data_IF_863380668997
#
_entry.id   IF_863380668997
#
_cell.length_a   1.000
_cell.length_b   1.000
_cell.length_c   1.000
_cell.angle_alpha   90.00
_cell.angle_beta   90.00
_cell.angle_gamma   90.00
#
_symmetry.space_group_name_H-M   'P 1'
#
loop_
_entity.id
_entity.type
_entity.pdbx_description
1 polymer ?
#
# COMPACT_ATOMS: atom_id res chain seq x y z
N UNK A 1 -30.79 -56.76 15.62
CA UNK A 1 -31.06 -55.25 14.78
C UNK A 1 -31.48 -55.17 13.46
N UNK A 2 -32.45 -55.21 12.85
CA UNK A 2 -32.93 -55.26 11.84
C UNK A 2 -32.45 -54.85 10.53
N UNK A 3 -31.82 -55.12 9.19
CA UNK A 3 -30.66 -54.23 8.31
C UNK A 3 -31.69 -52.85 7.59
N UNK A 4 -32.77 -52.81 7.93
CA UNK A 4 -33.10 -51.23 8.15
C UNK A 4 -33.53 -50.49 8.68
N UNK A 5 -32.78 -50.29 10.44
CA UNK A 5 -31.98 -49.62 11.35
C UNK A 5 -31.22 -49.41 11.10
N UNK A 6 -30.54 -50.04 10.06
CA UNK A 6 -28.55 -49.48 9.99
C UNK A 6 -28.75 -49.01 8.88
N UNK A 7 -29.40 -48.96 7.84
CA UNK A 7 -29.47 -48.28 6.48
C UNK A 7 -29.55 -46.69 7.11
N UNK A 8 -31.26 -46.94 7.76
CA UNK A 8 -31.67 -45.16 8.82
C UNK A 8 -30.41 -44.54 9.13
N UNK A 9 -29.72 -45.37 9.94
CA UNK A 9 -28.77 -44.99 10.68
C UNK A 9 -27.92 -44.26 10.15
N UNK A 10 -27.22 -44.79 8.80
CA UNK A 10 -26.00 -44.56 7.89
C UNK A 10 -26.74 -43.36 7.53
N UNK A 11 -28.18 -43.06 6.73
CA UNK A 11 -28.71 -42.20 6.07
C UNK A 11 -28.51 -40.67 6.95
N UNK A 12 -29.00 -41.03 8.01
CA UNK A 12 -29.13 -39.88 9.37
C UNK A 12 -27.77 -39.31 9.57
N UNK A 13 -26.84 -40.43 9.28
CA UNK A 13 -25.18 -39.75 9.48
C UNK A 13 -24.52 -39.21 8.37
N UNK A 14 -25.02 -39.84 7.65
CA UNK A 14 -24.69 -39.02 6.19
C UNK A 14 -25.15 -37.28 5.40
N UNK A 15 -26.40 -37.47 6.18
CA UNK A 15 -26.93 -36.55 5.84
C UNK A 15 -26.55 -35.14 7.28
N UNK A 16 -26.17 -35.60 8.39
CA UNK A 16 -25.72 -34.80 9.40
C UNK A 16 -24.43 -34.38 8.50
N UNK A 17 -23.41 -35.04 8.47
CA UNK A 17 -22.19 -34.68 7.80
C UNK A 17 -22.42 -33.68 6.30
N UNK A 18 -22.85 -34.12 5.75
CA UNK A 18 -23.22 -33.16 4.15
C UNK A 18 -23.67 -31.84 5.19
N UNK A 19 -24.71 -31.48 6.04
CA UNK A 19 -25.02 -30.26 6.67
C UNK A 19 -23.82 -29.51 7.51
N UNK A 20 -22.86 -30.53 7.99
CA UNK A 20 -21.97 -29.92 8.83
C UNK A 20 -20.75 -28.97 7.42
N UNK A 21 -20.57 -29.74 6.43
CA UNK A 21 -19.78 -29.69 5.32
C UNK A 21 -20.29 -28.46 4.49
N UNK A 22 -21.00 -27.80 4.71
CA UNK A 22 -22.02 -26.47 3.95
C UNK A 22 -21.99 -25.16 5.13
N UNK A 23 -21.22 -25.66 6.53
CA UNK A 23 -20.81 -23.79 7.06
C UNK A 23 -19.23 -23.43 6.40
N UNK A 24 -18.98 -23.40 5.42
CA UNK A 24 -17.76 -22.91 5.04
C UNK A 24 -18.10 -21.15 5.09
N UNK A 25 -17.00 -21.26 5.98
CA UNK A 25 -16.43 -19.55 6.42
C UNK A 25 -16.40 -18.89 5.54
N UNK A 26 -17.37 -17.83 5.53
CA UNK A 26 -17.49 -16.73 4.10
C UNK A 26 -16.57 -15.82 3.55
N UNK A 27 -16.14 -15.95 2.33
CA UNK A 27 -14.89 -15.39 1.79
C UNK A 27 -14.47 -13.96 2.59
N UNK A 28 -13.70 -13.74 3.29
CA UNK A 28 -12.92 -12.25 3.88
C UNK A 28 -13.22 -11.57 2.84
N UNK A 29 -13.90 -10.62 2.78
CA UNK A 29 -13.78 -9.32 1.99
C UNK A 29 -12.57 -8.99 1.34
N UNK A 30 -12.41 -8.39 0.38
CA UNK A 30 -11.35 -7.19 -0.23
C UNK A 30 -12.14 -5.77 0.03
N UNK A 31 -10.92 -4.77 0.02
CA UNK A 31 -11.15 -3.44 0.54
C UNK A 31 -9.99 -2.67 -0.29
N UNK A 32 -10.23 -2.08 -1.03
CA UNK A 32 -9.39 -0.85 -1.74
C UNK A 32 -10.27 0.38 -1.95
N UNK A 33 -9.63 1.35 -2.05
CA UNK A 33 -9.55 2.87 -2.76
C UNK A 33 -9.16 3.05 -4.18
N UNK A 34 -9.83 4.10 -4.26
CA UNK A 34 -9.92 4.73 -6.19
C UNK A 34 -10.29 6.24 -6.20
N UNK A 35 -8.63 7.16 -6.43
CA UNK A 35 -7.48 6.31 -7.71
C UNK A 35 -6.79 5.82 -6.39
N UNK A 36 -7.27 6.07 -5.10
CA UNK A 36 -5.77 5.73 -4.66
C UNK A 36 -6.15 5.77 -2.97
N UNK A 37 -5.10 5.17 -1.72
CA UNK A 37 -5.49 5.66 -0.26
C UNK A 37 -4.35 6.54 -0.13
N UNK A 38 -4.20 7.56 -0.63
CA UNK A 38 -3.05 8.91 -0.40
C UNK A 38 -4.13 9.53 -0.99
N UNK A 39 -4.45 10.74 -0.56
CA UNK A 39 -6.02 11.79 -1.24
C UNK A 39 -5.55 13.14 -0.50
N UNK A 40 -5.48 13.98 -1.65
CA UNK A 40 -5.14 15.19 -1.12
C UNK A 40 -6.53 16.41 -0.70
N UNK A 41 -6.41 17.05 0.85
CA UNK A 41 -7.20 17.39 1.24
C UNK A 41 -8.60 18.02 0.44
N UNK A 42 -9.47 17.80 0.97
CA UNK A 42 -10.94 18.05 -0.23
C UNK A 42 -11.29 17.35 -1.22
N UNK A 43 -10.22 16.48 -1.95
CA UNK A 43 -10.41 15.68 -2.70
C UNK A 43 -11.58 14.42 -2.49
N UNK A 44 -11.75 13.66 -3.37
CA UNK A 44 -12.61 12.64 -3.13
C UNK A 44 -12.27 11.62 -3.65
N UNK A 45 -12.84 10.16 -2.71
CA UNK A 45 -12.26 8.92 -2.55
C UNK A 45 -13.06 7.92 -2.32
N UNK A 46 -13.61 7.26 -3.37
CA UNK A 46 -14.44 5.42 -3.47
C UNK A 46 -13.40 4.83 -2.72
N UNK A 47 -14.00 4.14 -1.63
CA UNK A 47 -14.06 2.89 -0.90
C UNK A 47 -14.60 2.07 -1.71
N UNK A 48 -14.22 0.70 -2.03
CA UNK A 48 -14.81 -0.55 -3.03
C UNK A 48 -14.58 -1.52 -1.60
N UNK A 49 -16.00 -2.52 -1.24
CA UNK A 49 -15.59 -3.66 -0.40
C UNK A 49 -16.52 -4.41 -1.69
N UNK A 50 -15.70 -5.45 -1.93
CA UNK A 50 -15.98 -6.83 -2.73
C UNK A 50 -16.28 -8.15 -2.11
N UNK A 51 -17.68 -8.41 -1.92
CA UNK A 51 -17.97 -9.45 -0.91
C UNK A 51 -18.31 -10.63 -1.91
N UNK A 52 -19.30 -11.32 -2.02
CA UNK A 52 -19.88 -12.15 -3.04
C UNK A 52 -21.45 -12.00 -3.59
N UNK A 53 -21.98 -12.27 -4.82
CA UNK A 53 -23.08 -12.20 -5.20
C UNK A 53 -24.67 -11.83 -4.70
N UNK A 54 -24.50 -12.96 -3.48
CA UNK A 54 -25.65 -13.37 -2.46
C UNK A 54 -25.46 -12.09 -1.15
N UNK A 55 -24.44 -11.09 -1.34
CA UNK A 55 -24.63 -10.16 -0.27
C UNK A 55 -25.38 -9.48 -0.03
N UNK A 56 -26.26 -9.13 0.70
CA UNK A 56 -27.37 -7.97 0.81
C UNK A 56 -27.09 -6.89 1.36
N UNK A 57 -25.86 -7.01 2.37
CA UNK A 57 -25.61 -5.28 3.03
C UNK A 57 -24.04 -5.59 3.20
N UNK A 58 -23.69 -4.10 2.84
CA UNK A 58 -22.46 -4.25 3.23
C UNK A 58 -21.89 -2.89 4.39
N UNK A 59 -21.12 -2.89 5.34
CA UNK A 59 -20.98 -2.07 6.29
C UNK A 59 -19.41 -1.36 5.66
N UNK A 60 -19.22 -0.03 6.02
CA UNK A 60 -17.87 0.28 5.87
C UNK A 60 -17.50 0.86 7.27
N UNK A 61 -16.55 0.40 7.82
CA UNK A 61 -16.03 0.96 9.29
C UNK A 61 -14.44 1.32 9.46
N UNK A 62 -14.85 2.54 10.07
CA UNK A 62 -13.43 3.02 10.63
C UNK A 62 -12.87 2.94 11.91
N UNK A 63 -11.44 3.04 11.99
CA UNK A 63 -10.94 2.49 13.70
C UNK A 63 -10.92 3.84 14.12
N UNK A 64 -11.67 4.39 15.30
CA UNK A 64 -11.73 5.05 16.46
C UNK A 64 -11.62 4.90 17.71
N UNK A 65 -10.61 5.25 18.44
CA UNK A 65 -10.52 4.91 19.68
C UNK A 65 -10.47 3.51 20.10
N UNK A 66 -9.44 2.90 19.44
CA UNK A 66 -8.94 0.98 19.42
C UNK A 66 -10.08 0.37 19.20
N UNK A 67 -11.49 1.08 18.59
CA UNK A 67 -12.68 0.37 18.38
C UNK A 67 -13.03 0.64 16.41
N UNK A 68 -13.33 -0.10 15.71
CA UNK A 68 -13.77 -0.15 14.97
C UNK A 68 -15.88 0.19 14.63
N UNK A 69 -15.98 1.57 14.32
CA UNK A 69 -17.20 2.71 14.22
C UNK A 69 -17.86 2.30 13.07
N UNK A 70 -19.23 2.12 12.68
CA UNK A 70 -19.50 2.05 11.32
C UNK A 70 -19.93 3.28 10.88
N UNK A 71 -19.43 3.06 9.68
CA UNK A 71 -19.37 4.75 9.13
C UNK A 71 -20.69 4.50 7.67
N UNK A 72 -20.75 3.96 7.68
CA UNK A 72 -21.66 4.11 6.25
C UNK A 72 -22.22 2.30 6.24
N UNK A 73 -23.37 2.30 5.95
CA UNK A 73 -24.10 1.06 5.19
C UNK A 73 -24.65 0.71 4.01
N UNK A 74 -24.42 -0.13 2.98
CA UNK A 74 -25.57 -0.12 1.83
C UNK A 74 -25.97 -1.03 1.55
N UNK A 75 -27.43 -1.38 1.39
CA UNK A 75 -28.53 -2.10 1.49
C UNK A 75 -28.37 -2.95 -0.34
N UNK A 76 -28.66 -4.37 -0.63
CA UNK A 76 -28.95 -4.29 -2.24
C UNK A 76 -28.00 -5.36 -2.41
N UNK A 77 -28.26 -6.27 -3.11
CA UNK A 77 -27.62 -7.81 -3.44
C UNK A 77 -26.73 -7.39 -4.95
N UNK A 78 -25.65 -7.32 -4.04
CA UNK A 78 -24.42 -7.19 -5.36
C UNK A 78 -23.18 -7.78 -4.82
N UNK A 79 -22.03 -7.93 -5.73
CA UNK A 79 -20.87 -8.27 -5.47
C UNK A 79 -19.81 -7.51 -4.52
N UNK A 80 -20.08 -6.24 -5.29
CA UNK A 80 -18.94 -5.04 -4.22
C UNK A 80 -20.03 -4.17 -3.97
N UNK A 81 -19.61 -3.43 -2.97
CA UNK A 81 -20.30 -1.65 -2.89
C UNK A 81 -19.21 -0.95 -2.78
N UNK A 82 -19.75 0.59 -2.95
CA UNK A 82 -18.77 1.93 -3.29
C UNK A 82 -19.31 2.56 -2.59
N UNK A 83 -18.34 3.16 -1.22
CA UNK A 83 -18.72 4.36 -0.57
C UNK A 83 -17.66 5.29 -1.12
N UNK A 84 -18.34 6.40 -1.16
CA UNK A 84 -18.04 7.96 -1.39
C UNK A 84 -18.02 8.58 -0.53
N UNK A 85 -16.14 9.14 0.04
CA UNK A 85 -15.75 10.27 0.43
C UNK A 85 -15.78 11.43 0.03
N UNK A 86 -16.93 12.48 -0.27
CA UNK A 86 -16.81 12.99 -0.82
C UNK A 86 -15.48 14.50 -1.37
N UNK A 87 -15.40 15.14 0.65
CA UNK A 87 -14.12 15.54 0.75
C UNK A 87 -13.88 15.02 1.95
N UNK A 88 -12.41 14.56 1.77
CA UNK A 88 -11.47 14.27 2.39
C UNK A 88 -10.71 14.83 3.37
N UNK A 89 -10.70 14.79 4.50
CA UNK A 89 -10.30 15.72 5.77
C UNK A 89 -9.49 15.59 7.07
N UNK A 90 -9.18 15.66 8.05
CA UNK A 90 -8.64 14.84 9.17
C UNK A 90 -9.44 14.06 10.05
N UNK A 91 -10.61 14.22 9.70
CA UNK A 91 -11.96 13.63 10.26
C UNK A 91 -11.57 12.14 9.55
N UNK A 92 -11.74 12.10 8.12
CA UNK A 92 -11.98 11.01 7.48
C UNK A 92 -10.70 9.94 7.19
N UNK A 93 -9.11 10.88 7.37
CA UNK A 93 -8.41 10.19 7.53
C UNK A 93 -8.35 8.84 8.40
N UNK A 94 -7.24 7.67 8.14
CA UNK A 94 -7.50 6.41 9.44
C UNK A 94 -7.44 5.06 8.29
N UNK A 95 -7.39 4.28 9.75
CA UNK A 95 -7.81 2.96 9.37
C UNK A 95 -9.12 2.30 9.06
N UNK A 96 -9.60 1.98 7.63
CA UNK A 96 -11.05 1.15 7.33
C UNK A 96 -10.84 -0.41 7.24
N UNK A 97 -11.79 -0.85 7.69
CA UNK A 97 -12.13 -2.09 7.45
C UNK A 97 -13.99 -2.19 6.42
N UNK A 98 -14.10 -3.34 6.01
CA UNK A 98 -15.66 -3.67 5.59
C UNK A 98 -15.63 -5.06 5.57
N UNK A 99 -16.81 -5.23 5.94
CA UNK A 99 -17.91 -6.64 6.35
C UNK A 99 -18.97 -6.62 5.35
N UNK A 100 -19.37 -8.20 5.11
CA UNK A 100 -20.50 -7.87 4.33
C UNK A 100 -21.28 -8.96 5.04
N UNK A 101 -22.49 -9.06 4.99
CA UNK A 101 -23.96 -9.92 5.49
C UNK A 101 -24.48 -10.74 4.23
N UNK A 102 -24.51 -11.74 4.31
CA UNK A 102 -25.05 -12.70 3.30
C UNK A 102 -25.45 -13.94 4.51
N UNK A 103 -27.33 -14.02 4.05
CA UNK A 103 -28.35 -14.54 4.94
C UNK A 103 -28.11 -13.90 6.28
N UNK A 104 -28.27 -14.08 7.50
CA UNK A 104 -28.02 -13.92 8.59
C UNK A 104 -26.77 -13.92 9.41
N UNK A 105 -25.57 -13.93 9.30
CA UNK A 105 -24.30 -13.96 9.05
C UNK A 105 -23.69 -12.74 8.43
N UNK A 106 -22.38 -12.00 9.46
CA UNK A 106 -21.89 -11.22 9.03
C UNK A 106 -20.03 -12.07 9.01
N UNK A 107 -19.74 -11.46 7.12
CA UNK A 107 -18.35 -12.11 7.23
C UNK A 107 -17.39 -11.59 8.20
N UNK A 108 -16.33 -12.32 8.48
CA UNK A 108 -14.79 -11.59 9.07
C UNK A 108 -14.64 -10.14 8.19
N UNK A 109 -14.20 -9.63 9.11
CA UNK A 109 -13.59 -8.36 8.16
C UNK A 109 -12.66 -8.26 7.27
N UNK A 110 -12.27 -7.41 6.78
CA UNK A 110 -11.17 -7.53 5.64
C UNK A 110 -9.95 -6.89 5.68
N UNK A 111 -9.06 -7.25 5.26
CA UNK A 111 -8.13 -6.33 5.94
C UNK A 111 -7.83 -4.84 5.74
N UNK A 112 -7.49 -4.17 6.99
CA UNK A 112 -7.52 -2.63 6.73
C UNK A 112 -6.61 -2.49 5.51
N UNK A 113 -7.74 -1.26 5.57
CA UNK A 113 -7.04 0.06 4.31
C UNK A 113 -6.86 1.30 5.03
N UNK A 114 -5.26 2.03 5.24
CA UNK A 114 -5.22 3.05 5.29
C UNK A 114 -5.26 4.05 4.46
N UNK A 115 -6.83 5.10 4.79
CA UNK A 115 -6.57 5.91 3.73
C UNK A 115 -5.35 7.55 5.00
N UNK A 116 -4.82 7.70 3.77
CA UNK A 116 -3.96 9.11 3.90
C UNK A 116 -4.21 10.56 3.46
N UNK A 117 -4.27 11.41 4.08
CA UNK A 117 -4.81 12.68 3.34
C UNK A 117 -3.69 13.54 3.47
N UNK A 118 -3.54 13.83 2.17
CA UNK A 118 -2.20 14.47 2.37
C UNK A 118 -2.41 16.32 2.23
N UNK A 119 -1.60 17.33 2.23
CA UNK A 119 -1.83 18.62 1.92
C UNK A 119 -2.33 19.21 3.47
N UNK A 120 -2.53 18.76 4.75
CA UNK A 120 -3.25 19.22 5.84
C UNK A 120 -1.88 20.30 6.47
N UNK A 121 -0.51 19.82 6.11
CA UNK A 121 0.70 21.44 6.37
C UNK A 121 1.34 21.34 5.52
N UNK A 122 2.00 22.66 5.18
CA UNK A 122 3.40 22.82 4.27
C UNK A 122 4.26 21.67 3.97
N UNK A 123 4.68 21.64 2.60
CA UNK A 123 5.65 21.02 2.19
C UNK A 123 6.82 20.57 2.93
N UNK A 124 7.25 19.74 3.01
CA UNK A 124 9.01 19.37 3.45
C UNK A 124 9.54 19.91 1.76
N UNK A 125 10.89 19.70 2.54
CA UNK A 125 12.05 19.94 1.48
C UNK A 125 12.77 18.70 1.06
N UNK A 126 13.28 17.72 0.00
CA UNK A 126 13.94 16.98 -0.60
C UNK A 126 15.19 17.31 -1.30
N UNK A 127 16.31 16.43 -0.53
CA UNK A 127 17.84 16.32 -1.31
C UNK A 127 18.28 15.19 -1.44
N UNK A 128 19.05 15.21 -2.20
CA UNK A 128 20.01 14.34 -2.32
C UNK A 128 21.33 14.47 -2.13
N UNK A 129 22.12 13.78 -1.22
CA UNK A 129 23.53 14.21 -0.25
C UNK A 129 24.73 14.23 -1.08
N UNK A 130 24.29 13.38 -2.31
CA UNK A 130 25.45 13.20 -3.38
C UNK A 130 25.33 13.26 -4.76
N UNK A 131 23.91 14.23 -4.84
CA UNK A 131 23.27 14.83 -6.38
C UNK A 131 22.98 13.30 -6.97
N UNK A 132 21.70 13.62 -8.07
CA UNK A 132 20.54 13.03 -8.69
C UNK A 132 21.37 11.90 -9.01
N UNK A 133 22.50 11.26 -9.30
CA UNK A 133 22.69 10.48 -10.72
C UNK A 133 23.70 9.32 -9.63
N UNK A 134 23.32 8.61 -9.82
CA UNK A 134 24.14 7.32 -8.98
C UNK A 134 24.12 6.16 -9.90
N UNK A 135 25.37 5.34 -9.51
CA UNK A 135 26.10 4.74 -10.10
C UNK A 135 25.20 3.09 -9.62
N UNK A 136 25.07 2.19 -10.25
CA UNK A 136 24.51 0.94 -10.17
C UNK A 136 25.19 0.09 -9.26
N UNK A 137 24.66 -0.21 -8.03
CA UNK A 137 25.05 -0.87 -7.12
C UNK A 137 25.40 -0.20 -5.98
N UNK A 138 25.63 1.22 -6.28
CA UNK A 138 25.88 1.98 -5.33
C UNK A 138 24.92 2.29 -3.93
N UNK A 139 24.45 3.05 -3.32
CA UNK A 139 23.76 3.82 -2.35
C UNK A 139 24.10 5.26 -2.29
N UNK A 140 22.12 5.62 -2.27
CA UNK A 140 22.18 7.16 -2.02
C UNK A 140 21.40 7.66 -0.65
N UNK A 141 21.60 8.32 -0.11
CA UNK A 141 21.05 9.10 1.19
C UNK A 141 20.18 10.19 0.53
N UNK A 142 19.07 10.35 1.05
CA UNK A 142 17.69 11.45 0.30
C UNK A 142 17.40 11.86 2.01
N UNK A 143 17.73 12.82 2.12
CA UNK A 143 17.20 13.70 3.08
C UNK A 143 16.34 14.84 2.97
N UNK A 144 14.72 14.27 3.69
CA UNK A 144 13.68 15.01 4.04
C UNK A 144 13.63 16.07 5.04
N UNK A 145 13.39 17.14 4.84
CA UNK A 145 13.35 18.03 6.09
C UNK A 145 12.34 19.06 5.76
N UNK A 146 11.95 20.00 7.14
CA UNK A 146 10.55 20.94 7.46
C UNK A 146 11.70 21.88 8.25
N UNK A 147 11.53 23.24 8.08
CA UNK A 147 11.84 24.53 8.34
C UNK A 147 10.75 25.22 9.50
N UNK A 148 9.34 25.01 9.04
CA UNK A 148 7.93 25.45 9.74
C UNK A 148 7.79 24.42 10.31
N UNK A 149 7.47 23.18 10.00
CA UNK A 149 6.35 21.97 11.07
C UNK A 149 7.50 21.35 11.28
N UNK A 150 8.03 20.80 12.52
CA UNK A 150 8.48 19.81 13.52
C UNK A 150 7.67 18.36 13.59
N UNK A 151 7.86 17.93 12.35
CA UNK A 151 6.97 16.54 12.26
C UNK A 151 8.67 15.34 12.59
N UNK A 152 7.70 14.72 13.72
CA UNK A 152 8.47 13.74 13.96
C UNK A 152 8.53 12.78 13.22
N UNK A 153 7.66 12.66 12.29
CA UNK A 153 7.79 11.37 11.02
C UNK A 153 7.86 11.95 9.43
N UNK A 154 8.87 10.54 9.01
CA UNK A 154 8.71 11.71 7.46
C UNK A 154 8.61 10.28 6.62
N UNK A 155 8.01 10.33 5.46
CA UNK A 155 7.83 9.29 4.45
C UNK A 155 8.08 9.58 3.02
N UNK A 156 8.62 8.26 2.48
CA UNK A 156 9.54 8.78 0.88
C UNK A 156 8.25 7.72 0.15
N UNK A 157 8.01 9.08 -1.05
CA UNK A 157 7.26 8.27 -1.92
C UNK A 157 7.78 8.14 -3.35
N UNK A 158 7.52 7.44 -4.34
CA UNK A 158 8.46 7.23 -5.80
C UNK A 158 7.02 7.31 -6.47
N UNK A 159 6.99 8.32 -7.65
CA UNK A 159 5.48 7.87 -8.45
C UNK A 159 5.48 6.93 -9.79
N UNK A 160 4.44 6.63 -9.53
CA UNK A 160 4.03 5.03 -9.84
C UNK A 160 4.23 4.21 -9.30
N UNK A 161 4.93 4.05 -8.45
CA UNK A 161 5.06 3.13 -6.94
C UNK A 161 4.46 2.78 -5.70
N UNK A 162 4.38 2.16 -5.27
CA UNK A 162 3.74 2.05 -3.75
C UNK A 162 4.76 2.91 -3.19
N UNK A 163 3.71 3.28 -1.81
CA UNK A 163 4.72 4.29 -1.03
C UNK A 163 5.97 3.18 -0.31
N UNK A 164 7.08 4.01 -0.43
CA UNK A 164 8.52 3.05 0.13
C UNK A 164 8.69 3.03 1.52
N UNK A 165 7.60 3.55 2.21
CA UNK A 165 7.66 3.14 3.78
C UNK A 165 6.00 3.38 4.38
N UNK A 166 5.62 2.83 5.34
CA UNK A 166 4.25 2.49 5.16
C UNK A 166 3.62 3.51 6.07
N UNK A 167 2.44 4.43 6.24
CA UNK A 167 2.45 4.91 7.14
C UNK A 167 2.70 5.01 8.95
N UNK A 168 2.92 3.95 9.44
CA UNK A 168 3.12 4.08 10.64
C UNK A 168 4.93 3.33 11.13
N UNK A 169 5.69 3.44 9.72
CA UNK A 169 6.84 3.13 9.59
C UNK A 169 7.84 4.36 9.59
N UNK A 170 7.37 5.42 9.29
CA UNK A 170 8.18 6.64 8.45
C UNK A 170 8.91 6.65 9.45
N UNK A 171 10.44 7.26 9.20
CA UNK A 171 11.72 7.57 9.66
C UNK A 171 12.08 8.68 10.13
N UNK A 172 12.74 8.74 11.50
CA UNK A 172 12.55 9.69 12.57
C UNK A 172 14.05 10.54 11.56
N UNK A 173 13.85 12.19 11.49
CA UNK A 173 14.73 12.92 10.86
C UNK A 173 14.83 12.83 9.39
N UNK A 174 13.90 12.03 8.63
CA UNK A 174 13.87 12.11 7.52
C UNK A 174 15.21 11.66 6.54
N UNK A 175 16.08 10.95 7.29
CA UNK A 175 16.89 10.29 6.34
C UNK A 175 16.76 9.01 5.75
N UNK A 176 16.62 8.63 4.62
CA UNK A 176 16.46 7.48 3.55
C UNK A 176 17.56 7.29 2.84
N UNK A 177 17.84 5.76 3.22
CA UNK A 177 18.95 5.40 2.59
C UNK A 177 18.41 4.31 1.77
N UNK A 178 18.63 4.99 0.18
CA UNK A 178 18.27 3.71 -0.58
C UNK A 178 19.65 3.03 -1.25
N UNK A 179 19.25 1.58 -1.44
CA UNK A 179 20.17 0.54 -2.21
C UNK A 179 20.89 -0.66 -1.52
N UNK A 180 21.59 -1.25 -2.23
CA UNK A 180 22.38 -1.35 -3.41
C UNK A 180 21.50 -0.46 -4.69
N UNK A 181 21.55 0.42 -5.22
CA UNK A 181 20.53 0.80 -6.40
C UNK A 181 20.26 -0.01 -7.85
N UNK A 182 19.19 0.25 -8.36
CA UNK A 182 19.13 -0.84 -9.77
C UNK A 182 18.42 0.10 -10.57
N UNK A 183 18.39 -0.21 -11.63
CA UNK A 183 17.88 0.84 -13.06
C UNK A 183 16.33 0.94 -12.26
N UNK A 184 15.73 -0.09 -11.79
CA UNK A 184 14.08 0.58 -11.12
C UNK A 184 14.19 1.47 -10.12
N UNK A 185 15.75 1.95 -9.68
CA UNK A 185 15.19 3.40 -8.74
C UNK A 185 15.49 4.30 -9.19
N UNK A 186 15.23 5.04 -10.42
CA UNK A 186 15.37 6.09 -11.41
C UNK A 186 14.13 6.17 -11.31
N UNK A 187 13.19 7.47 -11.40
CA UNK A 187 12.17 7.99 -11.21
C UNK A 187 12.31 9.07 -10.28
N UNK A 188 10.31 9.84 -10.02
CA UNK A 188 10.33 10.90 -9.12
C UNK A 188 10.30 10.36 -7.76
N UNK A 189 11.27 11.27 -7.30
CA UNK A 189 10.39 10.98 -5.38
C UNK A 189 10.15 12.33 -4.53
N UNK A 190 8.98 11.91 -4.06
CA UNK A 190 8.14 13.04 -3.13
C UNK A 190 8.76 12.43 -1.62
N UNK A 191 8.64 13.06 -0.60
CA UNK A 191 8.94 12.96 1.04
C UNK A 191 7.08 14.06 1.15
N UNK A 192 6.87 13.43 2.55
CA UNK A 192 6.02 14.06 3.20
C UNK A 192 6.48 13.97 4.70
N UNK A 193 5.94 15.01 5.33
CA UNK A 193 6.17 14.57 7.05
C UNK A 193 4.91 14.75 7.39
N UNK A 194 4.74 14.33 8.81
CA UNK A 194 3.64 13.90 9.50
C UNK A 194 3.61 13.93 10.81
N UNK A 195 2.71 13.83 11.71
CA UNK A 195 2.97 13.11 13.41
C UNK A 195 2.28 12.16 13.81
N UNK A 196 3.25 11.24 14.73
CA UNK A 196 2.90 9.88 15.42
C UNK A 196 1.44 10.01 16.10
N UNK A 197 1.59 10.94 16.71
CA UNK A 197 0.20 11.04 17.34
C UNK A 197 -1.18 11.29 15.85
N UNK A 198 -0.78 11.60 14.87
CA UNK A 198 -1.78 11.86 13.60
C UNK A 198 -1.57 11.08 12.30
N UNK A 199 -1.03 9.70 12.38
CA UNK A 199 -0.12 9.23 11.39
C UNK A 199 -0.87 9.14 10.21
N UNK A 200 -1.93 8.86 9.53
CA UNK A 200 -2.37 9.40 8.79
C UNK A 200 -3.03 10.72 8.02
N UNK A 201 -2.50 11.70 8.55
CA UNK A 201 -2.50 13.31 7.98
C UNK A 201 -1.35 13.54 7.97
N UNK A 202 -0.68 13.91 6.73
CA UNK A 202 0.23 13.88 5.73
C UNK A 202 0.26 15.15 5.40
N UNK A 203 1.81 16.27 5.39
CA UNK A 203 1.80 17.74 4.44
C UNK A 203 1.72 17.43 3.17
N UNK A 204 1.78 18.60 2.77
CA UNK A 204 1.69 18.79 1.05
C UNK A 204 2.88 18.22 0.34
N UNK A 205 3.17 17.47 -0.08
CA UNK A 205 4.13 16.92 -1.03
C UNK A 205 5.43 17.67 -1.14
N UNK A 206 6.63 16.94 -0.86
CA UNK A 206 7.30 18.13 -1.75
C UNK A 206 8.02 18.36 -2.97
N UNK A 207 8.94 19.28 -3.02
CA UNK A 207 8.88 19.00 -4.95
C UNK A 207 9.54 17.64 -5.85
N UNK A 208 9.50 17.53 -6.81
CA UNK A 208 9.85 16.23 -7.09
C UNK A 208 11.40 16.15 -7.54
N UNK A 209 11.82 15.24 -6.46
CA UNK A 209 13.33 15.14 -6.89
C UNK A 209 13.83 13.73 -7.78
N UNK A 210 14.34 13.98 -9.80
CA UNK A 210 14.43 13.32 -10.54
C UNK A 210 15.81 12.30 -9.83
N UNK A 211 15.86 11.23 -9.56
CA UNK A 211 17.17 10.14 -9.10
C UNK A 211 17.28 9.73 -10.98
N UNK A 212 18.04 9.04 -11.13
CA UNK A 212 19.05 8.52 -12.29
C UNK A 212 20.06 7.91 -12.22
N UNK A 213 19.70 6.70 -12.29
CA UNK A 213 20.76 5.49 -12.00
C UNK A 213 21.60 5.18 -13.41
N UNK A 214 22.54 5.17 -13.36
CA UNK A 214 23.52 4.86 -14.81
C UNK A 214 24.30 3.50 -14.51
N UNK A 215 24.87 3.17 -15.54
CA UNK A 215 25.58 2.16 -15.62
C UNK A 215 26.97 2.35 -15.26
N UNK A 216 27.62 1.37 -14.66
CA UNK A 216 29.53 1.69 -14.48
C UNK A 216 30.07 2.35 -15.94
N UNK A 217 30.35 2.55 -16.02
CA UNK A 217 31.21 2.82 -17.73
C UNK A 217 32.41 1.83 -17.00
N UNK A 218 32.68 0.97 -17.26
CA UNK A 218 33.96 0.10 -17.60
C UNK A 218 34.58 0.60 -19.03
N UNK A 219 35.81 1.30 -18.62
CA UNK A 219 36.46 1.64 -19.90
C UNK A 219 37.05 0.45 -20.47
N UNK A 220 36.54 0.92 -21.55
CA UNK A 220 37.53 -0.41 -22.80
C UNK A 220 38.76 -0.57 -22.37
N UNK A 221 39.17 -1.70 -22.45
CA UNK A 221 40.43 -1.82 -22.20
C UNK A 221 40.82 -1.87 -23.57
N UNK A 222 41.63 -1.08 -24.31
CA UNK A 222 42.47 -0.80 -25.72
C UNK A 222 43.53 -1.81 -25.79
N UNK A 223 43.32 -2.75 -26.30
CA UNK A 223 44.69 -4.12 -26.90
C UNK A 223 44.99 -3.32 -27.75
N UNK A 224 45.96 -2.40 -27.03
CA UNK A 224 47.21 -2.03 -28.14
C UNK A 224 47.72 -3.48 -28.46
N UNK A 225 47.82 -3.90 -29.47
CA UNK A 225 48.05 -5.20 -30.58
C UNK A 225 49.64 -4.33 -31.02
N UNK A 226 50.52 -5.03 -29.83
CA UNK A 226 51.60 -4.26 -30.71
C UNK A 226 52.31 -5.19 -32.10
N UNK A 227 52.50 -3.99 -32.85
CA UNK A 227 52.86 -4.56 -34.53
C UNK A 227 54.04 -5.35 -33.93
N UNK A 228 54.05 -6.61 -35.25
CA UNK A 228 54.82 -7.30 -35.43
C UNK A 228 55.74 -6.48 -36.05
N UNK A 229 57.53 -6.51 -35.58
CA UNK A 229 58.95 -6.05 -35.87
C UNK A 229 58.68 -7.52 -36.93
N UNK A 230 59.00 -7.33 -38.33
CA UNK A 230 59.51 -8.00 -39.27
C UNK A 230 61.06 -8.35 -39.22
N UNK A 231 61.40 -8.98 -38.80
CA UNK A 231 62.59 -9.53 -39.12
C UNK A 231 63.31 -9.82 -40.26
N UNK A 232 64.13 -8.99 -40.54
CA UNK A 232 64.67 -8.97 -42.25
C UNK A 232 65.96 -10.42 -42.26
N UNK A 233 65.67 -11.12 -43.45
CA UNK A 233 66.44 -12.00 -44.09
C UNK A 233 68.21 -11.61 -44.05
N UNK A 234 68.72 -12.37 -43.95
CA UNK A 234 69.99 -12.59 -44.59
C UNK A 234 70.30 -13.97 -44.44
#
# INVERSE_FOLDING_TARGET
MAPRDTILLCLVLCLSQKIRAQEGDFPVPIISATPGSMVPWNESVKILCWGTPESYLYQLEILRNSTFEVVEKKLGFQEKAEFLISHVNMNTAGRYQCQYRKEYKLSEPSKALELVVTGSYDKPSLSADQGVVVVLGDNISLQCSSTHNPFDRFSLTKEGGATLSQPQNGVHQGNFVLGPVNLSFSGNYRCYGWYSSSPYVWSAPSDALGLVVTGRCTPAQSSFSRPWHQAGIW
#
